data_IF_079541420093
#
_entry.id   IF_079541420093
#
_cell.length_a   1.000
_cell.length_b   1.000
_cell.length_c   1.000
_cell.angle_alpha   90.00
_cell.angle_beta   90.00
_cell.angle_gamma   90.00
#
_symmetry.space_group_name_H-M   'P 1'
#
loop_
_entity.id
_entity.type
_entity.pdbx_description
1 polymer ?
#
# COMPACT_ATOMS: atom_id res chain seq x y z
N UNK A 1 7.40 -12.13 -15.18
CA UNK A 1 6.75 -11.08 -14.50
C UNK A 1 6.76 -9.27 -13.72
N UNK A 2 7.97 -9.74 -13.01
CA UNK A 2 8.72 -8.52 -12.04
C UNK A 2 9.31 -7.89 -12.76
N UNK A 3 9.87 -7.40 -13.94
CA UNK A 3 10.10 -7.07 -14.47
C UNK A 3 9.24 -6.18 -15.03
N UNK A 4 8.07 -6.41 -15.83
CA UNK A 4 6.65 -5.62 -16.23
C UNK A 4 6.17 -4.52 -14.64
N UNK A 5 6.24 -5.22 -13.60
CA UNK A 5 5.52 -4.85 -12.19
C UNK A 5 6.48 -3.61 -12.43
N UNK A 6 7.73 -3.69 -12.41
CA UNK A 6 8.73 -2.72 -12.13
C UNK A 6 8.58 -1.71 -13.01
N UNK A 7 8.34 -2.09 -14.21
CA UNK A 7 8.07 -0.59 -15.58
C UNK A 7 6.85 -0.15 -14.83
N UNK A 8 5.31 -0.91 -14.30
CA UNK A 8 4.49 0.17 -14.43
C UNK A 8 4.74 0.48 -12.80
N UNK A 9 5.16 0.07 -11.56
CA UNK A 9 5.60 0.78 -10.45
C UNK A 9 6.21 2.16 -10.92
N UNK A 10 7.49 2.01 -11.53
CA UNK A 10 8.22 3.39 -11.74
C UNK A 10 7.15 4.48 -12.51
N UNK A 11 6.41 3.96 -13.72
CA UNK A 11 5.45 5.22 -14.35
C UNK A 11 4.13 5.63 -13.19
N UNK A 12 4.00 4.45 -12.31
CA UNK A 12 2.94 4.89 -11.13
C UNK A 12 3.53 6.08 -9.91
N UNK A 13 4.47 5.95 -9.77
CA UNK A 13 5.94 6.49 -8.81
C UNK A 13 5.78 7.93 -9.50
N UNK A 14 6.01 7.89 -11.22
CA UNK A 14 6.01 9.27 -11.82
C UNK A 14 5.14 10.12 -11.42
N UNK A 15 4.05 9.70 -11.02
CA UNK A 15 2.72 10.23 -11.34
C UNK A 15 1.94 10.79 -9.65
N UNK A 16 2.28 9.81 -8.86
CA UNK A 16 1.69 9.26 -7.67
C UNK A 16 3.19 10.41 -6.44
N UNK A 17 2.17 11.51 -6.06
CA UNK A 17 2.90 12.62 -5.08
C UNK A 17 2.22 11.57 -3.67
N UNK A 18 3.16 11.10 -2.79
CA UNK A 18 3.10 10.43 -1.24
C UNK A 18 3.28 11.73 -0.51
N UNK A 19 2.69 11.69 0.26
CA UNK A 19 3.43 12.70 1.66
C UNK A 19 4.69 12.74 1.92
N UNK A 20 4.76 14.15 2.79
CA UNK A 20 6.22 13.76 2.87
C UNK A 20 6.75 13.25 4.76
N UNK A 21 5.82 12.92 5.08
CA UNK A 21 5.62 12.32 6.33
C UNK A 21 5.44 10.22 6.21
N UNK A 22 5.29 10.08 5.21
CA UNK A 22 4.83 8.54 4.47
C UNK A 22 6.87 8.31 4.37
N UNK A 23 7.25 7.53 4.99
CA UNK A 23 8.61 6.92 5.00
C UNK A 23 8.73 5.54 4.66
N UNK A 24 7.57 4.77 4.81
CA UNK A 24 7.62 3.52 4.28
C UNK A 24 7.60 3.42 2.74
N UNK A 25 8.00 2.50 1.90
CA UNK A 25 8.18 1.98 0.89
C UNK A 25 8.17 3.54 -0.08
N UNK A 26 9.31 3.98 0.48
CA UNK A 26 10.12 5.26 -0.41
C UNK A 26 11.10 5.24 -0.77
N UNK A 27 11.84 5.34 -1.76
CA UNK A 27 12.76 5.43 -1.89
C UNK A 27 13.77 6.53 -1.35
N UNK A 28 15.16 5.96 -0.52
CA UNK A 28 16.04 7.25 0.15
C UNK A 28 15.30 7.22 1.62
N UNK A 29 14.12 6.71 1.86
CA UNK A 29 13.42 6.85 3.31
C UNK A 29 13.85 5.36 4.00
N UNK A 30 13.80 5.51 5.22
CA UNK A 30 14.38 4.23 5.89
C UNK A 30 13.38 4.58 7.33
N UNK A 31 13.44 3.70 7.77
CA UNK A 31 12.78 3.53 9.58
C UNK A 31 13.70 4.25 10.13
N UNK A 32 15.25 4.45 10.22
CA UNK A 32 16.25 5.67 11.02
C UNK A 32 15.38 6.89 10.66
N UNK A 33 14.89 7.37 9.50
CA UNK A 33 14.24 8.66 8.78
C UNK A 33 13.09 8.80 9.65
N UNK A 34 12.30 8.02 9.73
CA UNK A 34 10.92 7.82 10.64
C UNK A 34 11.03 8.13 11.90
N UNK A 35 11.88 7.16 12.49
CA UNK A 35 12.44 7.22 13.94
C UNK A 35 12.79 8.89 14.34
N UNK A 36 13.72 9.58 13.44
CA UNK A 36 14.63 10.58 13.84
C UNK A 36 14.01 11.79 13.56
N UNK A 37 12.68 11.77 12.68
CA UNK A 37 11.45 12.95 12.62
C UNK A 37 10.69 12.65 13.51
N UNK A 38 10.61 11.40 14.31
CA UNK A 38 9.56 11.13 15.33
C UNK A 38 9.95 12.29 16.65
N UNK A 39 11.12 11.02 17.28
CA UNK A 39 12.39 12.09 17.72
C UNK A 39 12.07 13.37 18.17
N UNK A 40 12.46 14.13 16.90
CA UNK A 40 12.65 15.37 16.69
C UNK A 40 10.93 16.13 17.03
N UNK A 41 10.11 15.74 16.79
CA UNK A 41 9.17 16.40 16.75
C UNK A 41 8.72 16.03 18.43
N UNK A 42 8.84 15.50 19.36
CA UNK A 42 8.53 15.08 20.32
C UNK A 42 9.47 16.31 21.30
N UNK A 43 11.42 16.07 21.06
CA UNK A 43 11.97 16.94 21.66
C UNK A 43 11.82 18.69 21.72
N UNK A 44 11.12 19.11 19.85
CA UNK A 44 10.26 20.60 20.04
C UNK A 44 9.25 20.49 20.71
N UNK A 45 8.50 19.34 21.14
CA UNK A 45 7.17 20.08 22.21
C UNK A 45 7.71 19.97 23.14
N UNK A 46 8.58 18.91 23.68
CA UNK A 46 9.12 19.46 25.37
C UNK A 46 10.01 20.46 25.85
N UNK A 47 10.53 21.11 24.77
CA UNK A 47 11.45 22.23 24.63
C UNK A 47 10.29 23.36 24.74
N UNK A 48 8.95 23.69 24.37
CA UNK A 48 8.08 24.48 24.53
C UNK A 48 7.34 24.51 25.85
N UNK A 49 7.10 23.17 26.53
CA UNK A 49 6.66 22.25 27.52
C UNK A 49 5.14 22.42 27.78
N UNK A 50 5.11 21.77 26.37
CA UNK A 50 3.52 21.20 25.56
C UNK A 50 3.97 19.74 26.01
N UNK A 51 2.66 18.85 26.74
CA UNK A 51 1.83 17.65 26.62
C UNK A 51 2.25 17.47 25.26
N UNK A 52 2.65 16.11 25.40
CA UNK A 52 2.63 15.34 24.02
C UNK A 52 2.30 13.64 24.09
N UNK A 53 1.26 13.64 23.27
CA UNK A 53 0.41 12.35 23.50
C UNK A 53 0.75 11.48 21.67
N UNK A 54 1.29 10.42 22.09
CA UNK A 54 1.64 9.82 21.09
C UNK A 54 0.81 8.25 21.26
N UNK A 55 -0.31 8.36 19.46
CA UNK A 55 -0.96 7.04 19.21
C UNK A 55 -0.12 6.26 18.33
N UNK A 56 0.10 4.90 18.68
CA UNK A 56 0.63 3.81 17.65
C UNK A 56 -0.58 2.71 17.09
N UNK A 57 -0.72 3.13 15.63
CA UNK A 57 -1.92 2.46 14.51
C UNK A 57 -0.75 1.44 14.19
N UNK A 58 -1.30 -0.09 14.53
CA UNK A 58 -0.84 -0.59 13.22
C UNK A 58 -2.23 -1.35 12.76
N UNK A 59 -2.15 -1.62 11.56
CA UNK A 59 -3.35 -1.97 10.83
C UNK A 59 -3.15 -3.68 10.62
N UNK A 60 -4.23 -4.74 10.96
CA UNK A 60 -3.91 -6.18 10.78
C UNK A 60 -3.85 -6.49 9.75
N UNK A 61 -3.47 -7.13 9.15
CA UNK A 61 -3.16 -8.05 7.58
C UNK A 61 -3.52 -6.73 6.35
N UNK A 62 -2.76 -6.07 6.29
CA UNK A 62 -3.25 -4.65 5.66
C UNK A 62 -3.36 -4.70 3.89
N UNK A 63 -2.38 -5.95 3.51
CA UNK A 63 -2.46 -6.88 2.24
C UNK A 63 -3.97 -7.81 2.00
N UNK A 64 -3.97 -8.46 2.96
CA UNK A 64 -5.38 -9.26 2.90
C UNK A 64 -6.45 -8.60 3.01
N UNK A 65 -6.88 -7.50 3.84
CA UNK A 65 -8.21 -7.11 3.53
C UNK A 65 -8.39 -5.72 3.00
N UNK A 66 -7.26 -5.13 2.27
CA UNK A 66 -7.26 -3.89 1.11
C UNK A 66 -8.52 -4.17 0.34
N UNK A 67 -9.13 -3.50 0.05
CA UNK A 67 -10.86 -3.52 -1.23
C UNK A 67 -10.02 -3.30 -2.18
N UNK A 68 -9.90 -4.08 -3.26
CA UNK A 68 -9.28 -3.52 -4.66
C UNK A 68 -9.61 -2.16 -5.05
N UNK A 69 -11.37 -1.86 -5.51
CA UNK A 69 -11.65 -1.08 -5.12
C UNK A 69 -11.51 0.52 -4.70
N UNK A 70 -11.16 0.41 -3.72
CA UNK A 70 -10.42 1.43 -2.89
C UNK A 70 -8.77 1.47 -3.70
N UNK A 71 -8.00 0.87 -3.72
CA UNK A 71 -6.96 1.29 -4.47
C UNK A 71 -6.91 1.62 -5.73
N UNK A 72 -7.98 1.12 -7.06
CA UNK A 72 -8.73 1.78 -8.10
C UNK A 72 -8.94 3.47 -8.34
N UNK A 73 -10.02 3.52 -7.16
CA UNK A 73 -10.33 5.55 -6.68
C UNK A 73 -8.89 6.02 -6.28
N UNK A 74 -8.07 5.35 -5.15
CA UNK A 74 -6.89 6.45 -5.10
C UNK A 74 -6.25 6.37 -6.09
N UNK A 75 -5.86 5.83 -7.44
CA UNK A 75 -4.97 5.86 -7.91
C UNK A 75 -5.56 7.05 -9.15
N UNK A 76 -7.04 6.55 -9.29
CA UNK A 76 -7.59 8.07 -10.04
C UNK A 76 -7.49 9.13 -9.16
N UNK A 77 -7.31 9.28 -8.20
CA UNK A 77 -7.20 10.57 -7.61
C UNK A 77 -5.94 11.16 -7.54
N UNK A 78 -4.96 10.22 -7.75
CA UNK A 78 -3.59 10.32 -7.95
C UNK A 78 -3.33 10.80 -9.21
N UNK A 79 -4.34 10.67 -10.24
CA UNK A 79 -4.34 11.39 -11.00
C UNK A 79 -3.64 10.14 -12.26
N UNK A 80 -3.62 8.89 -12.08
CA UNK A 80 -2.87 7.81 -12.88
C UNK A 80 -4.42 7.28 -14.25
N UNK A 81 -3.57 7.58 -15.58
CA UNK A 81 -4.40 7.19 -16.59
C UNK A 81 -5.04 5.77 -15.98
N UNK A 82 -6.45 5.89 -16.96
CA UNK A 82 -6.97 4.70 -16.76
C UNK A 82 -6.71 3.73 -17.45
N UNK A 83 -5.52 3.76 -18.77
CA UNK A 83 -5.15 2.67 -19.42
C UNK A 83 -4.08 2.15 -18.34
N UNK A 84 -3.55 2.95 -17.52
CA UNK A 84 -2.13 2.35 -16.37
C UNK A 84 -3.24 1.39 -15.46
N UNK A 85 -4.08 2.08 -14.51
CA UNK A 85 -5.16 1.13 -14.19
C UNK A 85 -5.65 -0.09 -14.97
N UNK A 86 -6.19 0.07 -16.03
CA UNK A 86 -6.27 -1.32 -16.21
C UNK A 86 -5.51 -2.44 -16.70
N UNK A 87 -4.07 -1.80 -17.20
CA UNK A 87 -2.74 -2.87 -17.11
C UNK A 87 -2.50 -3.23 -15.67
N UNK A 88 -2.49 -2.53 -14.48
CA UNK A 88 -2.55 -3.32 -12.90
C UNK A 88 -4.01 -4.29 -12.83
N UNK A 89 -4.99 -4.36 -13.43
CA UNK A 89 -5.93 -4.94 -13.08
C UNK A 89 -5.85 -6.19 -14.10
N UNK A 90 -5.30 -6.04 -15.39
CA UNK A 90 -5.30 -7.20 -15.81
C UNK A 90 -3.47 -8.26 -15.66
N UNK A 91 -3.00 -7.69 -14.95
CA UNK A 91 -2.18 -8.40 -14.73
C UNK A 91 -2.35 -9.51 -13.82
N UNK A 92 -1.47 -11.09 -13.98
CA UNK A 92 -1.84 -11.98 -13.48
C UNK A 92 -2.02 -12.11 -12.01
N UNK A 93 -1.60 -10.72 -11.18
CA UNK A 93 -1.80 -11.24 -9.77
C UNK A 93 -3.09 -10.19 -9.17
N UNK A 94 -3.71 -9.37 -10.02
CA UNK A 94 -4.97 -8.56 -9.98
C UNK A 94 -6.02 -9.38 -10.73
N UNK A 95 -6.14 -9.83 -11.55
CA UNK A 95 -7.76 -10.47 -12.65
C UNK A 95 -7.80 -11.65 -11.80
N UNK A 96 -9.24 -11.71 -11.63
CA UNK A 96 -9.89 -12.64 -10.86
C UNK A 96 -9.19 -14.15 -10.65
N UNK A 97 -8.10 -14.34 -9.85
CA UNK A 97 -7.73 -15.27 -9.33
C UNK A 97 -8.45 -16.40 -8.65
N UNK A 98 -9.07 -17.21 -9.34
CA UNK A 98 -9.85 -18.45 -8.43
C UNK A 98 -8.42 -19.54 -7.87
N UNK A 99 -8.77 -19.69 -6.67
CA UNK A 99 -7.72 -20.41 -5.56
C UNK A 99 -8.82 -21.63 -5.39
N UNK A 100 -7.25 -22.74 -4.93
CA UNK A 100 -7.86 -23.73 -4.56
C UNK A 100 -6.72 -24.37 -3.36
N UNK A 101 -7.13 -24.71 -2.36
CA UNK A 101 -6.36 -25.03 -1.08
C UNK A 101 -6.41 -26.81 -1.31
N UNK A 102 -5.29 -27.22 -1.20
CA UNK A 102 -4.49 -28.58 -1.36
C UNK A 102 -4.45 -28.82 0.07
N UNK A 103 -4.80 -29.86 0.55
CA UNK A 103 -4.39 -30.41 1.70
C UNK A 103 -4.14 -31.95 1.90
N UNK A 104 -3.54 -32.68 2.82
CA UNK A 104 -3.80 -33.92 3.30
C UNK A 104 -5.09 -35.03 3.37
N UNK A 105 -6.22 -33.96 3.49
CA UNK A 105 -7.72 -34.39 3.33
C UNK A 105 -7.63 -34.54 2.25
N UNK A 106 -7.59 -34.20 0.85
CA UNK A 106 -7.89 -33.51 -0.46
C UNK A 106 -7.43 -32.09 -1.09
N UNK A 107 -8.45 -31.99 -2.33
CA UNK A 107 -8.06 -30.62 -3.13
C UNK A 107 -9.31 -30.07 -2.74
N UNK A 108 -9.59 -28.81 -2.10
CA UNK A 108 -11.13 -27.91 -2.02
C UNK A 108 -11.75 -27.53 -3.41
N UNK A 109 -12.83 -26.91 -3.42
CA UNK A 109 -13.54 -26.51 -4.41
C UNK A 109 -12.62 -25.52 -4.93
N UNK A 110 -12.81 -24.81 -6.29
CA UNK A 110 -12.31 -23.17 -6.29
C UNK A 110 -12.82 -22.27 -5.91
N UNK A 111 -12.79 -21.40 -5.46
CA UNK A 111 -12.87 -20.08 -4.85
C UNK A 111 -12.28 -18.70 -5.41
N UNK A 112 -13.02 -17.76 -4.94
CA UNK A 112 -12.28 -16.29 -5.93
C UNK A 112 -12.02 -15.79 -5.00
N UNK A 113 -10.28 -14.85 -5.54
CA UNK A 113 -9.59 -14.47 -4.12
C UNK A 113 -10.16 -12.71 -4.65
N UNK A 114 -11.12 -12.06 -4.26
CA UNK A 114 -11.76 -11.06 -4.01
C UNK A 114 -10.66 -10.00 -3.43
N UNK A 115 -10.46 -10.47 -1.78
CA UNK A 115 -9.54 -9.12 -1.34
C UNK A 115 -8.22 -9.82 -0.96
N UNK A 116 -7.24 -9.48 -1.62
CA UNK A 116 -5.83 -9.42 -1.57
C UNK A 116 -5.21 -8.39 -2.35
N UNK A 117 -4.14 -8.05 -1.89
CA UNK A 117 -2.91 -7.55 -2.95
C UNK A 117 -2.02 -8.62 -2.56
N UNK A 118 -1.54 -8.85 -3.99
CA UNK A 118 -0.63 -10.55 -3.64
C UNK A 118 0.53 -10.12 -2.33
N UNK A 119 0.75 -11.17 -2.00
CA UNK A 119 2.11 -10.90 -1.02
C UNK A 119 3.10 -11.18 -2.00
N UNK A 120 3.99 -10.43 -2.42
CA UNK A 120 5.71 -11.06 -3.24
C UNK A 120 5.53 -10.47 -4.56
N UNK A 121 4.63 -9.71 -5.14
CA UNK A 121 4.45 -8.67 -6.32
C UNK A 121 5.17 -7.50 -5.53
N UNK A 122 5.64 -6.73 -6.86
CA UNK A 122 6.67 -5.81 -6.93
C UNK A 122 5.93 -4.44 -6.58
N UNK A 123 4.77 -4.61 -7.04
CA UNK A 123 3.55 -3.77 -7.45
C UNK A 123 2.80 -3.47 -5.77
N UNK A 124 2.73 -4.22 -4.59
CA UNK A 124 2.27 -4.57 -4.02
C UNK A 124 2.22 -3.17 -3.11
N UNK A 125 3.42 -2.82 -2.63
CA UNK A 125 3.95 -2.15 -1.36
C UNK A 125 3.37 -0.55 -2.01
N UNK A 126 3.61 -0.25 -3.31
CA UNK A 126 3.21 1.11 -3.71
C UNK A 126 1.53 1.36 -3.85
N UNK A 127 0.89 0.31 -4.55
CA UNK A 127 -0.30 0.51 -4.32
C UNK A 127 -1.13 0.69 -3.33
N UNK A 128 -0.67 0.11 -2.08
CA UNK A 128 -0.93 0.15 -0.23
C UNK A 128 -0.83 1.83 -0.17
N UNK A 129 0.49 2.29 -0.43
CA UNK A 129 0.64 3.54 0.46
C UNK A 129 0.05 4.70 -0.62
N UNK A 130 -0.23 4.28 -2.02
CA UNK A 130 -1.39 5.29 -2.85
C UNK A 130 -2.60 5.61 -2.28
N UNK A 131 -3.02 4.00 -1.68
CA UNK A 131 -4.41 3.97 -1.12
C UNK A 131 -4.60 4.33 0.07
N UNK A 132 -3.45 4.62 0.56
CA UNK A 132 -3.28 5.26 1.80
C UNK A 132 -3.73 6.89 2.64
N UNK A 133 -4.27 7.55 1.38
CA UNK A 133 -4.56 9.20 1.70
C UNK A 133 -5.80 8.82 1.31
N UNK A 134 -6.62 7.99 1.28
CA UNK A 134 -8.32 7.42 1.53
C UNK A 134 -8.27 7.41 2.93
N UNK A 135 -7.82 6.70 3.58
CA UNK A 135 -7.96 6.07 4.77
C UNK A 135 -7.29 7.26 6.04
N UNK A 136 -6.75 8.44 5.50
CA UNK A 136 -6.62 9.30 6.78
C UNK A 136 -7.35 10.83 6.53
N UNK A 137 -8.97 10.60 5.80
CA UNK A 137 -9.64 11.75 6.18
C UNK A 137 -10.85 11.52 6.95
N UNK A 138 -10.40 10.37 8.04
CA UNK A 138 -11.04 9.97 9.20
C UNK A 138 -10.11 10.51 10.47
N UNK A 139 -10.16 11.71 10.73
CA UNK A 139 -9.92 12.09 12.05
C UNK A 139 -9.85 13.95 11.85
#
# INVERSE_FOLDING_TARGET
>A
MKTFEGIVDGRIRDIVQLSSNQSGFLAGCGTADAIRAACLLIEKRCEKQRPVHIAFLDLEKVFDRAPREVIWCALRQHGVDEELIEWVRLSPFYSCLKSRVQAAAGTSMEFPISVEVHRGSALSPLLFVSSGRINQRFT
#
